data_IF_920302397092
#
_entry.id   IF_920302397092
#
_cell.length_a   1.000
_cell.length_b   1.000
_cell.length_c   1.000
_cell.angle_alpha   90.00
_cell.angle_beta   90.00
_cell.angle_gamma   90.00
#
_symmetry.space_group_name_H-M   'P 1'
#
loop_
_entity.id
_entity.type
_entity.pdbx_description
1 polymer ?
#
# COMPACT_ATOMS: atom_id res chain seq x y z
N UNK A 1 -18.52 -9.44 -3.75
CA UNK A 1 -18.84 -11.07 -2.91
C UNK A 1 -18.43 -12.39 -3.53
N UNK A 2 -18.20 -12.52 -5.10
CA UNK A 2 -17.45 -13.87 -5.87
C UNK A 2 -15.76 -14.47 -4.91
N UNK A 3 -14.92 -12.96 -4.92
CA UNK A 3 -13.83 -13.30 -4.42
C UNK A 3 -14.07 -14.05 -2.34
N UNK A 4 -14.57 -13.65 -1.95
CA UNK A 4 -15.06 -14.08 -0.74
C UNK A 4 -15.45 -15.31 -0.66
N UNK A 5 -16.16 -15.87 -1.44
CA UNK A 5 -17.22 -17.18 -1.95
C UNK A 5 -15.39 -18.10 -1.85
N UNK A 6 -14.65 -17.77 -2.81
CA UNK A 6 -13.34 -18.64 -3.10
C UNK A 6 -12.88 -19.02 -1.85
N UNK A 7 -12.02 -17.79 -1.41
CA UNK A 7 -11.27 -17.85 -0.16
C UNK A 7 -12.20 -18.68 0.98
N UNK A 8 -13.48 -18.88 0.93
CA UNK A 8 -14.52 -19.65 1.96
C UNK A 8 -14.29 -21.25 1.78
N UNK A 9 -14.08 -21.42 0.65
CA UNK A 9 -14.38 -22.83 -0.33
C UNK A 9 -13.04 -23.65 -0.12
N UNK A 10 -11.91 -22.78 -0.17
CA UNK A 10 -10.45 -23.21 0.04
C UNK A 10 -10.42 -23.19 1.45
N UNK A 11 -10.62 -22.46 2.15
CA UNK A 11 -10.66 -22.45 3.87
C UNK A 11 -11.39 -23.88 4.28
N UNK A 12 -12.39 -23.98 3.75
CA UNK A 12 -13.25 -25.23 4.15
C UNK A 12 -12.54 -26.68 3.70
N UNK A 13 -11.85 -26.50 2.69
CA UNK A 13 -11.35 -27.79 2.17
C UNK A 13 -10.04 -28.22 2.79
N UNK A 14 -9.48 -27.27 3.40
CA UNK A 14 -8.14 -27.57 4.54
C UNK A 14 -8.47 -27.82 5.53
N UNK A 15 -9.78 -28.10 5.79
CA UNK A 15 -10.22 -28.14 7.26
C UNK A 15 -10.46 -29.83 7.46
N UNK A 16 -11.47 -30.12 5.87
CA UNK A 16 -11.96 -31.51 6.17
C UNK A 16 -10.85 -32.46 6.13
N UNK A 17 -9.61 -32.14 5.35
CA UNK A 17 -8.56 -33.19 4.90
C UNK A 17 -7.97 -33.89 5.77
N UNK A 18 -7.88 -33.02 7.09
CA UNK A 18 -6.68 -33.26 8.56
C UNK A 18 -7.46 -34.55 9.50
N UNK A 19 -9.19 -34.88 9.28
CA UNK A 19 -10.01 -35.41 9.99
C UNK A 19 -10.12 -36.77 9.77
N UNK A 20 -10.36 -37.19 8.56
CA UNK A 20 -10.12 -38.33 7.92
C UNK A 20 -9.21 -39.39 8.26
N UNK A 21 -7.74 -38.58 8.65
CA UNK A 21 -6.37 -39.19 9.00
C UNK A 21 -6.07 -39.39 10.34
N UNK A 22 -6.84 -38.67 11.09
CA UNK A 22 -6.90 -39.23 12.41
C UNK A 22 -8.01 -40.60 12.99
N UNK A 23 -8.89 -40.56 12.05
CA UNK A 23 -9.68 -41.65 12.55
C UNK A 23 -9.10 -43.38 12.04
N UNK A 24 -7.55 -43.58 12.52
CA UNK A 24 -7.06 -44.45 12.08
C UNK A 24 -7.10 -45.27 13.41
N UNK A 25 -7.65 -46.31 13.95
CA UNK A 25 -7.32 -46.97 15.44
C UNK A 25 -6.18 -47.85 15.33
N UNK A 26 -5.51 -47.48 16.21
CA UNK A 26 -4.30 -48.48 16.23
C UNK A 26 -3.93 -49.62 15.93
N UNK A 27 -3.70 -49.82 15.10
CA UNK A 27 -3.21 -51.61 14.61
C UNK A 27 -1.80 -51.73 15.69
N UNK A 28 -2.02 -53.00 16.47
CA UNK A 28 -0.72 -53.02 16.94
C UNK A 28 0.52 -53.47 16.30
N UNK A 29 1.35 -53.09 16.28
CA UNK A 29 2.65 -53.70 14.99
C UNK A 29 3.03 -51.99 15.11
N UNK A 30 4.64 -52.38 15.81
CA UNK A 30 5.37 -51.51 16.09
C UNK A 30 5.96 -50.56 14.93
N UNK A 31 5.05 -48.95 15.01
CA UNK A 31 5.61 -48.29 14.08
C UNK A 31 7.20 -47.59 14.71
N UNK A 32 8.22 -48.16 13.80
CA UNK A 32 8.93 -47.35 13.61
C UNK A 32 8.59 -45.84 12.74
N UNK A 33 7.91 -45.01 13.37
CA UNK A 33 7.87 -43.87 12.60
C UNK A 33 8.96 -43.00 12.13
N UNK A 34 9.27 -43.57 10.93
CA UNK A 34 10.43 -42.61 11.10
C UNK A 34 10.70 -41.43 10.90
N UNK A 35 12.01 -41.00 11.55
CA UNK A 35 12.12 -39.62 12.49
C UNK A 35 12.03 -38.39 11.07
N UNK A 36 12.78 -38.88 9.99
CA UNK A 36 12.87 -38.15 8.93
C UNK A 36 11.44 -37.94 8.44
N UNK A 37 9.84 -38.93 8.19
CA UNK A 37 8.64 -38.45 7.46
C UNK A 37 8.57 -37.08 8.93
N UNK A 38 8.31 -37.16 9.65
CA UNK A 38 7.97 -36.29 10.71
C UNK A 38 9.09 -34.96 10.57
N UNK A 39 10.37 -35.17 10.43
CA UNK A 39 11.77 -33.70 10.37
C UNK A 39 10.57 -32.96 8.82
N UNK A 40 10.18 -34.19 7.90
CA UNK A 40 9.79 -33.51 6.29
C UNK A 40 8.22 -32.59 6.65
N UNK A 41 7.54 -32.72 7.15
CA UNK A 41 6.38 -32.48 7.67
C UNK A 41 6.67 -31.36 8.81
N UNK A 42 7.34 -31.00 9.34
CA UNK A 42 7.86 -30.42 10.38
C UNK A 42 8.22 -28.63 9.24
N UNK A 43 9.30 -29.77 8.82
CA UNK A 43 10.56 -28.52 8.03
C UNK A 43 9.44 -27.61 6.41
N UNK A 44 8.52 -28.46 6.20
CA UNK A 44 7.27 -28.18 5.10
C UNK A 44 6.41 -27.11 5.57
N UNK A 45 6.29 -27.15 7.15
CA UNK A 45 4.93 -26.15 7.79
C UNK A 45 6.03 -24.72 8.03
N UNK A 46 7.12 -25.12 8.35
CA UNK A 46 8.15 -23.78 8.31
C UNK A 46 8.13 -23.08 7.79
N UNK A 47 8.43 -23.78 6.49
CA UNK A 47 8.47 -23.10 4.93
C UNK A 47 6.56 -22.23 4.81
N UNK A 48 6.16 -23.12 4.83
CA UNK A 48 4.68 -22.52 4.48
C UNK A 48 4.49 -21.29 5.13
N UNK A 49 4.81 -21.02 6.46
CA UNK A 49 4.25 -20.47 7.55
C UNK A 49 4.93 -19.10 7.45
N UNK A 50 6.73 -19.13 6.94
CA UNK A 50 7.34 -18.42 6.36
C UNK A 50 7.08 -17.29 4.96
N UNK A 51 6.52 -18.36 4.07
CA UNK A 51 5.88 -17.62 2.73
C UNK A 51 4.87 -16.88 3.25
N UNK A 52 3.83 -17.73 4.50
CA UNK A 52 2.37 -16.84 4.26
C UNK A 52 2.71 -15.13 5.27
N UNK A 53 4.08 -15.32 6.14
CA UNK A 53 4.25 -14.24 6.53
C UNK A 53 5.14 -13.16 5.86
N UNK A 54 5.70 -13.80 4.79
CA UNK A 54 6.80 -12.75 3.80
C UNK A 54 5.13 -11.98 2.55
N UNK A 55 4.20 -12.61 2.38
CA UNK A 55 3.03 -12.48 1.31
C UNK A 55 2.20 -11.58 2.64
N UNK A 56 1.51 -11.74 3.54
CA UNK A 56 1.41 -10.83 4.39
C UNK A 56 1.89 -9.58 4.76
N UNK A 57 3.33 -9.67 4.98
CA UNK A 57 4.11 -8.67 5.14
C UNK A 57 3.67 -7.07 3.79
N UNK A 58 4.29 -8.07 2.29
CA UNK A 58 3.75 -7.26 1.33
C UNK A 58 2.58 -6.64 1.45
N UNK A 59 1.34 -7.20 1.82
CA UNK A 59 0.41 -6.67 1.61
C UNK A 59 0.04 -5.64 2.56
N UNK A 60 0.54 -5.53 3.88
CA UNK A 60 0.42 -4.64 4.89
C UNK A 60 1.05 -3.85 4.40
N UNK A 61 2.24 -3.41 3.82
CA UNK A 61 3.48 -2.44 3.11
C UNK A 61 2.58 -1.63 2.20
N UNK A 62 2.00 -2.32 1.12
CA UNK A 62 0.87 -1.80 0.11
C UNK A 62 0.37 -1.33 0.74
N UNK A 63 -0.56 -1.60 1.58
CA UNK A 63 -2.33 -1.04 2.09
C UNK A 63 -1.31 0.10 3.53
N UNK A 64 -0.44 0.14 4.19
CA UNK A 64 0.24 1.35 4.57
C UNK A 64 0.73 2.83 3.66
N UNK A 65 1.40 2.60 2.41
CA UNK A 65 1.59 3.42 1.87
C UNK A 65 0.54 4.07 1.31
N UNK A 66 -0.39 3.47 0.79
CA UNK A 66 -1.96 4.03 0.14
C UNK A 66 -2.71 4.72 1.62
N UNK A 67 -2.67 4.05 2.60
CA UNK A 67 -3.31 4.87 3.63
C UNK A 67 -2.70 6.05 4.22
N UNK A 68 -1.45 6.44 3.38
CA UNK A 68 -0.64 7.42 4.19
C UNK A 68 -1.09 8.98 3.91
N UNK A 69 -1.44 10.00 4.24
CA UNK A 69 -2.53 10.96 3.95
C UNK A 69 -1.68 11.67 3.06
N UNK A 70 -2.03 12.33 1.63
CA UNK A 70 -0.63 13.25 1.40
C UNK A 70 -0.12 14.18 1.82
N UNK A 71 0.70 14.27 1.90
CA UNK A 71 1.42 15.33 2.71
C UNK A 71 1.26 16.59 1.61
N UNK A 72 0.75 18.36 2.32
CA UNK A 72 0.60 18.88 1.60
C UNK A 72 1.27 20.07 2.57
N UNK A 73 2.24 20.65 1.25
CA UNK A 73 2.20 22.07 1.92
C UNK A 73 1.85 22.66 2.83
N UNK A 74 2.97 23.53 4.22
CA UNK A 74 2.16 24.17 5.50
C UNK A 74 2.18 25.24 4.38
N UNK A 75 1.15 26.46 5.79
CA UNK A 75 0.96 27.61 5.35
C UNK A 75 2.41 28.72 5.18
N UNK A 76 3.59 28.27 6.02
CA UNK A 76 4.57 28.84 5.89
C UNK A 76 5.21 28.55 4.61
N UNK A 77 5.29 26.95 3.86
CA UNK A 77 6.08 27.00 2.78
C UNK A 77 5.22 27.42 1.72
N UNK A 78 3.93 27.56 1.63
CA UNK A 78 2.79 28.51 0.42
C UNK A 78 3.29 29.47 1.08
N UNK A 79 3.64 30.42 1.87
CA UNK A 79 4.52 32.18 1.92
C UNK A 79 5.43 32.15 1.42
N UNK A 80 6.42 31.14 1.71
CA UNK A 80 7.69 31.12 1.00
C UNK A 80 7.86 31.04 -0.21
N UNK A 81 6.70 30.47 -1.48
CA UNK A 81 6.93 30.37 -2.44
C UNK A 81 5.56 31.63 -3.20
N UNK A 82 5.19 32.22 -2.33
CA UNK A 82 4.28 33.22 -3.15
C UNK A 82 5.43 34.43 -2.81
N UNK A 83 6.55 34.37 -1.63
CA UNK A 83 7.87 35.58 -2.02
C UNK A 83 8.45 35.23 -2.80
N UNK A 84 8.96 33.82 -3.31
CA UNK A 84 10.06 33.68 -4.03
C UNK A 84 9.53 33.99 -5.35
N UNK A 85 8.14 34.13 -5.26
CA UNK A 85 7.28 34.48 -7.18
C UNK A 85 7.17 36.34 -6.82
N UNK A 86 7.53 36.84 -6.31
CA UNK A 86 7.26 38.44 -5.86
C UNK A 86 5.74 38.32 -5.70
N UNK A 87 4.81 37.78 -5.38
CA UNK A 87 3.19 37.78 -5.23
C UNK A 87 3.14 37.79 -6.63
N UNK A 88 3.26 36.91 -7.58
CA UNK A 88 2.91 36.94 -8.87
C UNK A 88 2.53 35.81 -9.39
N UNK A 89 1.54 34.93 -9.79
CA UNK A 89 1.42 33.63 -10.88
C UNK A 89 2.34 33.42 -11.76
N UNK A 90 3.15 31.81 -11.38
CA UNK A 90 4.27 32.12 -12.03
C UNK A 90 3.74 31.76 -13.29
N UNK A 91 2.60 31.25 -13.86
CA UNK A 91 2.60 31.09 -15.54
C UNK A 91 2.21 32.68 -16.10
N UNK A 92 1.03 33.36 -15.27
CA UNK A 92 0.54 34.81 -16.27
C UNK A 92 1.36 35.96 -15.34
N UNK A 93 2.39 36.33 -14.70
CA UNK A 93 3.00 36.77 -13.88
C UNK A 93 2.31 38.32 -13.42
N UNK A 94 0.96 38.08 -12.97
CA UNK A 94 -0.20 38.86 -12.56
C UNK A 94 -0.38 38.84 -10.89
N UNK A 95 -0.53 39.29 -10.40
CA UNK A 95 -0.80 39.17 -8.98
C UNK A 95 -2.34 38.60 -8.99
N UNK A 96 -2.34 36.99 -8.59
CA UNK A 96 -3.98 36.41 -8.44
C UNK A 96 -5.07 37.51 -7.76
N UNK A 97 -6.22 37.40 -8.52
CA UNK A 97 -7.04 38.43 -7.96
C UNK A 97 -8.06 37.97 -7.14
N UNK A 98 -7.90 36.70 -6.63
CA UNK A 98 -8.94 36.06 -4.93
C UNK A 98 -7.84 35.46 -4.28
N UNK A 99 -7.49 34.51 -5.15
CA UNK A 99 -6.50 33.27 -3.60
C UNK A 99 -5.63 32.99 -4.52
N UNK A 100 -4.38 32.11 -3.73
CA UNK A 100 -3.79 31.41 -4.70
C UNK A 100 -4.21 29.83 -4.76
N UNK A 101 -3.56 28.91 -5.86
CA UNK A 101 -3.83 27.87 -5.86
C UNK A 101 -2.38 27.14 -6.21
N UNK A 102 -1.86 26.20 -5.49
CA UNK A 102 -0.51 25.63 -5.33
C UNK A 102 -0.34 24.59 -5.59
N UNK A 103 0.23 24.74 -6.89
CA UNK A 103 0.59 23.14 -8.36
C UNK A 103 2.22 22.38 -8.05
N UNK A 104 1.97 21.07 -8.17
CA UNK A 104 3.17 20.60 -8.40
C UNK A 104 3.77 20.80 -10.02
N UNK A 105 5.27 21.08 -10.42
CA UNK A 105 5.46 21.54 -11.33
C UNK A 105 5.95 20.49 -11.94
N UNK A 106 5.98 19.16 -11.56
CA UNK A 106 6.24 17.72 -12.03
C UNK A 106 5.04 16.65 -12.15
N UNK A 107 3.89 17.34 -11.95
CA UNK A 107 2.61 16.56 -11.50
C UNK A 107 2.91 15.95 -10.84
N UNK A 108 3.85 15.37 -9.79
CA UNK A 108 3.85 13.97 -8.70
C UNK A 108 3.83 14.56 -7.44
N UNK A 109 2.39 14.27 -7.01
CA UNK A 109 1.99 14.46 -5.75
C UNK A 109 2.76 14.50 -4.41
N UNK A 110 3.83 13.24 -4.62
CA UNK A 110 4.69 12.88 -3.16
C UNK A 110 5.98 14.01 -3.60
N UNK A 111 6.49 14.43 -4.28
CA UNK A 111 7.46 15.68 -4.58
C UNK A 111 6.77 16.69 -3.71
N UNK A 112 6.87 17.01 -2.52
CA UNK A 112 6.82 17.94 -2.02
C UNK A 112 7.91 19.37 -1.83
N UNK A 113 9.05 18.69 -2.76
CA UNK A 113 10.01 19.86 -2.41
C UNK A 113 9.62 21.28 -2.77
N UNK A 114 9.76 22.07 -1.90
CA UNK A 114 9.39 23.57 -2.14
C UNK A 114 9.88 24.07 -3.43
N UNK A 115 10.77 23.76 -4.44
CA UNK A 115 11.32 23.94 -5.23
C UNK A 115 10.50 23.56 -6.88
N UNK A 116 9.63 22.52 -6.22
CA UNK A 116 8.68 22.01 -6.86
C UNK A 116 7.19 21.97 -7.07
N UNK A 117 7.29 23.05 -5.99
CA UNK A 117 5.58 23.98 -5.11
C UNK A 117 5.64 25.25 -6.69
N UNK A 118 4.55 25.33 -7.56
CA UNK A 118 4.37 26.86 -7.91
C UNK A 118 2.68 27.21 -7.93
N UNK A 119 2.71 28.64 -7.17
CA UNK A 119 1.81 29.61 -7.03
C UNK A 119 0.81 29.90 -7.99
N UNK A 120 0.27 29.61 -8.37
CA UNK A 120 -1.02 30.07 -9.67
C UNK A 120 -2.02 30.78 -9.09
N UNK A 121 -2.56 31.59 -10.13
CA UNK A 121 -3.90 32.43 -10.13
C UNK A 121 -4.84 31.17 -10.80
N UNK A 122 -6.35 31.19 -10.03
CA UNK A 122 -7.07 30.20 -10.16
C UNK A 122 -7.01 30.13 -11.91
N UNK A 123 -7.60 31.08 -12.73
CA UNK A 123 -7.42 30.96 -14.36
C UNK A 123 -6.13 30.28 -14.74
N UNK A 124 -5.06 30.59 -14.43
CA UNK A 124 -3.95 29.58 -14.78
C UNK A 124 -3.98 28.32 -14.08
N UNK A 125 -4.41 28.55 -12.89
CA UNK A 125 -4.58 26.59 -12.00
C UNK A 125 -5.27 26.02 -12.94
N UNK A 126 -6.68 26.47 -13.04
CA UNK A 126 -7.62 25.46 -13.76
C UNK A 126 -7.30 25.08 -15.23
N UNK A 127 -6.16 25.79 -15.69
CA UNK A 127 -5.97 25.36 -17.76
C UNK A 127 -5.16 23.97 -17.21
N UNK A 128 -4.05 24.01 -15.79
CA UNK A 128 -3.44 23.13 -15.80
C UNK A 128 -3.61 21.65 -15.12
N UNK A 129 -4.93 21.89 -14.73
CA UNK A 129 -5.54 21.10 -13.67
C UNK A 129 -6.55 19.87 -14.94
N UNK A 130 -6.70 20.64 -16.40
CA UNK A 130 -7.31 20.33 -17.37
C UNK A 130 -6.86 19.97 -18.53
N UNK A 131 -5.60 20.10 -18.48
CA UNK A 131 -4.54 19.30 -19.52
C UNK A 131 -3.93 17.87 -19.45
#
# INVERSE_FOLDING_TARGET
MRKLLFLALIGISTLIIPFSVFAQEPQTGETIEDDSQVKYIVGAGLVFVIIMAIIAGRYRKKFFAESLPIKEWTKVEKEQVRIRQDGKCAKCQKPPPARWEYHHIDGDRNNISLENCEGLCPNCHSIETHE
#
